data_IF_532494254465
#
_entry.id   IF_532494254465
#
_cell.length_a   1.000
_cell.length_b   1.000
_cell.length_c   1.000
_cell.angle_alpha   90.00
_cell.angle_beta   90.00
_cell.angle_gamma   90.00
#
_symmetry.space_group_name_H-M   'P 1'
#
loop_
_entity.id
_entity.type
_entity.pdbx_description
1 polymer ?
#
# COMPACT_ATOMS: atom_id res chain seq x y z
N UNK A 1 3.14 -13.99 20.23
CA UNK A 1 2.95 -12.88 20.47
C UNK A 1 2.78 -12.20 19.20
N UNK A 2 3.46 -12.53 18.14
CA UNK A 2 2.86 -11.83 16.62
C UNK A 2 1.34 -11.23 16.31
N UNK A 3 0.10 -11.76 17.03
CA UNK A 3 -0.98 -12.19 16.63
C UNK A 3 -1.01 -10.77 17.52
N UNK A 4 -1.11 -9.97 18.69
CA UNK A 4 -1.24 -9.38 19.92
C UNK A 4 -0.64 -7.96 18.82
N UNK A 5 0.14 -7.77 18.58
CA UNK A 5 1.15 -6.75 17.47
C UNK A 5 0.30 -6.42 16.39
N UNK A 6 -0.27 -7.92 16.13
CA UNK A 6 -1.09 -7.44 14.38
C UNK A 6 -2.18 -6.99 15.08
N UNK A 7 -2.87 -7.65 16.00
CA UNK A 7 -3.87 -6.86 16.26
C UNK A 7 -4.18 -5.59 16.42
N UNK A 8 -3.04 -5.28 17.59
CA UNK A 8 -2.78 -3.76 17.91
C UNK A 8 -2.78 -2.90 17.00
N UNK A 9 -2.01 -3.42 15.43
CA UNK A 9 -1.83 -2.63 14.55
C UNK A 9 -3.48 -1.97 14.00
N UNK A 10 -4.10 -3.40 13.86
CA UNK A 10 -5.41 -3.68 13.71
C UNK A 10 -6.35 -2.21 14.04
N UNK A 11 -6.31 -2.62 15.58
CA UNK A 11 -6.98 -1.61 16.45
C UNK A 11 -6.72 0.21 16.15
N UNK A 12 -5.38 0.12 16.19
CA UNK A 12 -4.90 1.65 16.01
C UNK A 12 -5.37 2.05 14.01
N UNK A 13 -5.53 1.39 13.36
CA UNK A 13 -6.02 1.21 11.99
C UNK A 13 -7.64 1.75 12.25
N UNK A 14 -8.38 1.21 13.08
CA UNK A 14 -9.77 1.52 13.49
C UNK A 14 -9.76 3.03 14.14
N UNK A 15 -9.31 2.84 15.51
CA UNK A 15 -9.23 4.15 16.08
C UNK A 15 -8.44 5.23 15.22
N UNK A 16 -7.79 5.13 14.10
CA UNK A 16 -7.63 6.28 13.17
C UNK A 16 -8.68 6.33 12.51
N UNK A 17 -9.13 5.53 12.08
CA UNK A 17 -10.53 5.66 10.35
C UNK A 17 -11.98 6.29 11.41
N UNK A 18 -11.98 6.31 13.01
CA UNK A 18 -13.30 6.63 13.33
C UNK A 18 -12.71 8.06 13.50
N UNK A 19 -11.40 8.60 13.73
CA UNK A 19 -11.25 10.15 13.62
C UNK A 19 -10.92 10.45 12.08
N UNK A 20 -10.92 9.75 11.06
CA UNK A 20 -10.40 10.23 9.74
C UNK A 20 -11.91 10.68 8.91
N UNK A 21 -12.76 9.52 9.64
CA UNK A 21 -14.37 9.38 8.58
C UNK A 21 -14.53 8.54 7.52
N UNK A 22 -15.11 8.32 6.91
CA UNK A 22 -15.48 7.33 6.16
C UNK A 22 -14.40 8.01 4.61
N UNK A 23 -14.99 9.26 4.04
CA UNK A 23 -14.36 9.67 3.19
C UNK A 23 -12.98 9.47 2.74
N UNK A 24 -12.15 10.02 3.89
CA UNK A 24 -10.82 10.46 3.95
C UNK A 24 -10.18 8.72 3.79
N UNK A 25 -11.12 8.25 4.69
CA UNK A 25 -10.04 6.58 4.06
C UNK A 25 -10.63 5.90 2.91
N UNK A 26 -11.57 5.93 2.54
CA UNK A 26 -11.61 5.30 0.84
C UNK A 26 -10.83 5.92 0.10
N UNK A 27 -10.46 7.44 0.14
CA UNK A 27 -9.28 8.13 -0.27
C UNK A 27 -8.07 7.60 -0.17
N UNK A 28 -7.38 6.96 1.10
CA UNK A 28 -6.37 6.91 1.97
C UNK A 28 -6.08 5.29 1.13
N UNK A 29 -7.13 4.52 1.21
CA UNK A 29 -6.97 3.28 0.88
C UNK A 29 -7.01 3.23 -0.82
N UNK A 30 -7.05 3.94 -1.68
CA UNK A 30 -7.35 4.23 -2.90
C UNK A 30 -5.45 4.52 -3.19
N UNK A 31 -5.11 5.55 -2.11
CA UNK A 31 -3.36 5.96 -2.47
C UNK A 31 -2.98 4.96 -1.69
N UNK A 32 -3.39 3.79 -1.03
CA UNK A 32 -2.38 2.75 -0.50
C UNK A 32 -2.82 1.77 -1.36
N UNK A 33 -3.43 1.38 -2.20
CA UNK A 33 -3.77 0.21 -3.59
C UNK A 33 -2.78 0.80 -4.32
N UNK A 34 -2.99 2.92 -5.12
CA UNK A 34 -2.01 3.30 -6.37
C UNK A 34 -0.77 2.98 -5.89
N UNK A 35 -0.24 3.28 -4.46
CA UNK A 35 0.74 3.61 -4.47
C UNK A 35 2.09 2.23 -4.37
N UNK A 36 1.29 0.72 -3.92
CA UNK A 36 1.53 -0.61 -4.16
C UNK A 36 1.66 -0.70 -5.17
N UNK A 37 0.77 -0.69 -6.11
CA UNK A 37 0.37 -0.55 -7.26
C UNK A 37 2.07 -0.34 -8.55
N UNK A 38 2.16 0.63 -7.98
CA UNK A 38 3.09 1.71 -8.71
C UNK A 38 4.08 1.28 -8.65
N UNK A 39 4.51 1.30 -6.97
CA UNK A 39 6.11 0.83 -6.27
C UNK A 39 5.93 -0.55 -6.85
N UNK A 40 5.05 -1.56 -6.90
CA UNK A 40 6.01 -2.97 -7.65
C UNK A 40 6.14 -3.02 -8.52
N UNK A 41 5.73 -1.69 -9.58
CA UNK A 41 6.12 -1.53 -11.30
C UNK A 41 7.34 -1.12 -11.05
N UNK A 42 7.20 -0.17 -10.72
CA UNK A 42 8.60 0.97 -10.59
C UNK A 42 9.87 0.62 -9.59
N UNK A 43 9.66 -0.36 -8.59
CA UNK A 43 10.68 -0.14 -8.00
C UNK A 43 12.42 -0.87 -8.59
N UNK A 44 12.05 -1.66 -9.87
CA UNK A 44 13.75 -2.31 -10.06
C UNK A 44 13.99 -0.65 -10.88
N UNK A 45 13.51 -0.31 -11.55
CA UNK A 45 13.94 1.11 -12.45
C UNK A 45 14.48 2.35 -11.26
N UNK A 46 13.84 2.23 -9.81
CA UNK A 46 14.27 3.13 -8.84
C UNK A 46 15.67 2.38 -8.12
N UNK A 47 15.04 1.39 -8.22
CA UNK A 47 16.59 0.36 -7.81
C UNK A 47 17.84 0.45 -8.18
N UNK A 48 18.11 1.05 -9.51
CA UNK A 48 18.79 1.00 -10.09
C UNK A 48 19.84 2.28 -9.98
N UNK A 49 18.54 2.97 -10.01
CA UNK A 49 19.29 4.68 -9.48
C UNK A 49 19.81 4.75 -8.46
N UNK A 50 19.10 3.98 -7.23
CA UNK A 50 19.82 4.61 -6.09
C UNK A 50 21.28 3.70 -6.20
N UNK A 51 21.32 2.50 -6.98
CA UNK A 51 22.73 1.65 -6.51
C UNK A 51 23.83 2.63 -7.36
N UNK A 52 23.14 3.64 -8.11
CA UNK A 52 24.47 3.60 -9.49
C UNK A 52 24.78 5.47 -8.71
N UNK A 53 23.67 5.99 -7.60
CA UNK A 53 23.89 7.36 -7.09
C UNK A 53 24.20 7.57 -5.48
N UNK A 54 23.81 6.21 -5.28
CA UNK A 54 23.90 6.03 -3.80
C UNK A 54 24.69 5.08 -3.08
N UNK A 55 25.10 4.09 -3.72
CA UNK A 55 25.94 2.60 -3.36
C UNK A 55 25.50 1.69 -2.39
N UNK A 56 24.55 2.08 -2.47
CA UNK A 56 24.04 0.90 -0.90
C UNK A 56 24.06 -0.39 -2.30
N UNK A 57 23.57 -1.31 -0.76
CA UNK A 57 23.59 -2.67 -1.18
C UNK A 57 22.30 -2.99 -2.41
N UNK A 58 22.45 -3.97 -3.41
CA UNK A 58 21.25 -4.37 -4.08
C UNK A 58 19.90 -4.58 -3.01
N UNK A 59 19.98 -5.13 -2.22
CA UNK A 59 18.15 -5.58 -1.42
C UNK A 59 18.09 -4.34 -0.54
N UNK A 60 18.93 -3.40 -0.61
CA UNK A 60 18.58 -2.09 0.82
C UNK A 60 17.87 -0.97 -0.85
N UNK A 61 18.36 -1.15 -2.23
CA UNK A 61 18.08 -0.45 -2.87
C UNK A 61 16.78 -0.60 -3.11
N UNK A 62 16.69 -2.22 -3.52
CA UNK A 62 15.19 -2.42 -3.95
C UNK A 62 14.27 -2.30 -3.03
N UNK A 63 14.40 -2.45 -1.70
CA UNK A 63 13.26 -1.70 -0.66
C UNK A 63 13.18 -0.19 -0.29
N UNK A 64 14.26 0.09 -0.33
CA UNK A 64 14.02 2.00 -0.51
C UNK A 64 13.52 2.21 -1.81
N UNK A 65 13.76 1.84 -2.64
CA UNK A 65 12.58 1.93 -3.96
C UNK A 65 11.53 2.17 -3.37
N UNK A 66 10.81 0.80 -3.78
CA UNK A 66 9.77 0.45 -3.32
C UNK A 66 8.98 1.14 -2.32
N UNK A 67 9.71 1.75 -1.14
CA UNK A 67 9.38 2.47 -0.18
C UNK A 67 8.94 3.88 -0.54
N UNK A 68 10.26 4.45 -1.50
CA UNK A 68 9.86 5.68 -1.54
C UNK A 68 8.90 6.39 -2.61
N UNK A 69 8.87 4.83 -3.57
CA UNK A 69 7.57 5.08 -4.44
C UNK A 69 6.10 5.20 -3.98
N UNK A 70 5.75 4.06 -3.54
CA UNK A 70 5.02 4.47 -2.49
C UNK A 70 4.48 5.55 -1.88
N UNK A 71 5.52 6.12 -0.95
CA UNK A 71 5.58 6.82 -0.07
C UNK A 71 5.22 8.28 -0.97
N UNK A 72 5.63 8.60 -2.16
CA UNK A 72 5.00 10.01 -3.18
C UNK A 72 4.06 9.32 -3.45
N UNK A 73 3.65 8.45 -4.14
CA UNK A 73 2.05 8.09 -4.72
C UNK A 73 1.01 8.15 -3.39
N UNK A 74 1.52 7.72 -2.20
CA UNK A 74 0.25 8.33 -0.97
C UNK A 74 0.17 9.84 -0.55
N UNK A 75 2.09 10.71 -0.57
CA UNK A 75 1.58 12.16 0.18
C UNK A 75 0.93 12.46 -1.24
N UNK A 76 1.09 12.16 -2.78
CA UNK A 76 0.66 13.07 -3.60
C UNK A 76 -1.00 13.17 -3.40
N UNK A 77 -1.54 11.69 -3.70
CA UNK A 77 -3.30 11.69 -3.42
C UNK A 77 -3.95 11.78 -2.25
N UNK A 78 -2.80 11.98 -0.65
CA UNK A 78 -3.48 12.91 0.49
C UNK A 78 -3.13 13.88 0.26
N UNK A 79 -2.31 14.81 -0.15
CA UNK A 79 -2.29 15.92 -0.67
C UNK A 79 -3.66 16.28 -1.41
N UNK A 80 -4.03 15.90 -2.87
CA UNK A 80 -5.15 16.24 -3.26
C UNK A 80 -6.34 15.97 -2.63
N UNK A 81 -6.44 14.95 -1.59
CA UNK A 81 -7.67 14.63 -0.87
C UNK A 81 -7.90 16.07 0.21
N UNK A 82 -6.85 16.48 0.71
CA UNK A 82 -6.85 17.60 1.72
C UNK A 82 -7.30 19.16 0.67
N UNK A 83 -6.85 19.30 -0.71
CA UNK A 83 -7.62 20.11 -1.34
C UNK A 83 -8.86 20.07 -1.46
N UNK A 84 -9.58 19.44 -1.82
CA UNK A 84 -11.07 18.74 -1.78
C UNK A 84 -11.99 18.99 -0.42
N UNK A 85 -11.21 18.62 0.79
CA UNK A 85 -11.58 17.86 2.40
C UNK A 85 -12.09 19.50 2.70
N UNK A 86 -13.20 19.34 3.62
CA UNK A 86 -13.30 20.94 3.97
C UNK A 86 -12.94 21.52 5.66
N UNK A 87 -12.61 22.70 6.03
CA UNK A 87 -11.69 22.52 7.04
C UNK A 87 -12.32 22.22 8.32
N UNK A 88 -13.18 21.34 8.81
CA UNK A 88 -14.18 21.13 9.67
C UNK A 88 -15.15 20.25 9.54
N UNK A 89 -14.23 19.08 9.21
CA UNK A 89 -15.95 18.06 7.99
C UNK A 89 -16.25 17.55 9.66
N UNK A 90 -17.55 17.47 9.69
CA UNK A 90 -18.52 17.17 10.62
C UNK A 90 -19.11 15.54 10.54
N UNK A 91 -18.42 14.65 11.22
CA UNK A 91 -18.84 13.69 10.67
C UNK A 91 -19.93 13.12 11.01
N UNK A 92 -21.16 12.47 11.32
CA UNK A 92 -21.97 11.42 11.55
C UNK A 92 -21.19 10.31 12.66
N UNK A 93 -21.95 9.76 13.75
CA UNK A 93 -21.32 8.62 14.22
C UNK A 93 -21.17 7.44 13.44
N UNK A 94 -22.08 7.33 12.10
CA UNK A 94 -22.40 6.23 11.57
C UNK A 94 -21.00 6.53 10.62
N UNK A 95 -20.65 7.71 9.79
CA UNK A 95 -19.59 8.12 9.03
C UNK A 95 -18.13 7.53 9.57
N UNK A 96 -18.28 8.32 11.29
CA UNK A 96 -16.69 7.61 11.62
C UNK A 96 -16.54 6.06 11.89
N UNK A 97 -17.82 5.21 12.28
CA UNK A 97 -17.81 3.94 12.27
C UNK A 97 -17.10 3.14 11.18
N UNK A 98 -18.23 3.87 9.76
CA UNK A 98 -17.50 3.15 8.53
C UNK A 98 -16.55 3.69 8.19
N UNK A 99 -15.68 4.70 8.99
CA UNK A 99 -14.24 4.91 8.67
C UNK A 99 -13.15 4.15 9.58
N UNK A 100 -13.83 4.01 10.70
CA UNK A 100 -13.26 2.66 11.50
C UNK A 100 -13.14 1.43 10.74
N UNK A 101 -13.94 0.76 10.22
CA UNK A 101 -13.78 -0.67 9.29
C UNK A 101 -13.13 0.05 8.32
N UNK A 102 -13.29 0.98 7.05
CA UNK A 102 -12.66 1.02 6.40
C UNK A 102 -11.18 1.10 6.87
N UNK A 103 -10.56 1.96 7.81
CA UNK A 103 -9.20 1.95 8.38
C UNK A 103 -9.19 0.58 8.76
N UNK A 104 -9.57 -0.78 9.62
CA UNK A 104 -9.12 -1.75 9.80
C UNK A 104 -8.50 -2.66 8.34
N UNK A 105 -9.61 -2.81 7.52
CA UNK A 105 -9.12 -2.93 5.42
C UNK A 105 -7.75 -2.26 5.38
N UNK A 106 -7.70 -1.11 5.59
CA UNK A 106 -6.43 -0.20 5.17
C UNK A 106 -5.13 -1.03 5.99
N UNK A 107 -5.49 -0.99 7.66
CA UNK A 107 -4.43 -1.48 7.84
C UNK A 107 -3.96 -3.25 7.69
N UNK A 108 -4.94 -3.79 7.53
CA UNK A 108 -4.68 -5.11 6.79
C UNK A 108 -4.03 -5.38 5.63
N UNK A 109 -4.22 -4.44 4.75
CA UNK A 109 -3.51 -4.34 3.61
C UNK A 109 -2.01 -3.93 4.09
N UNK A 110 -2.08 -3.01 4.26
CA UNK A 110 -0.69 -2.12 4.49
C UNK A 110 0.53 -3.45 5.31
N UNK A 111 -0.38 -3.47 6.37
CA UNK A 111 0.20 -5.35 7.41
C UNK A 111 0.83 -6.09 6.17
N UNK A 112 -0.01 -6.53 5.13
CA UNK A 112 0.16 -7.66 3.89
C UNK A 112 1.51 -6.95 3.24
N UNK A 113 1.57 -5.92 2.89
CA UNK A 113 2.32 -5.39 2.20
C UNK A 113 3.76 -5.30 2.45
N UNK A 114 4.02 -4.51 3.95
CA UNK A 114 4.89 -4.99 4.75
C UNK A 114 5.59 -6.02 5.17
N UNK A 115 4.51 -7.05 5.37
CA UNK A 115 5.28 -8.48 5.68
C UNK A 115 5.48 -8.67 4.78
N UNK A 116 5.09 -8.90 3.21
CA UNK A 116 5.67 -9.37 2.15
C UNK A 116 7.10 -8.77 1.43
N UNK A 117 7.25 -7.27 1.80
CA UNK A 117 8.44 -6.68 1.61
C UNK A 117 9.44 -7.03 2.68
N UNK A 118 8.87 -7.23 3.79
CA UNK A 118 9.77 -7.90 4.93
C UNK A 118 10.20 -9.04 4.80
N UNK A 119 9.81 -10.21 4.06
CA UNK A 119 9.88 -11.00 3.39
C UNK A 119 10.76 -11.85 2.77
N UNK A 120 11.26 -10.67 1.85
CA UNK A 120 12.74 -10.37 1.19
C UNK A 120 13.98 -10.29 1.87
N UNK A 121 13.67 -9.66 3.35
CA UNK A 121 15.33 -9.79 4.21
C UNK A 121 15.02 -11.23 4.99
N UNK A 122 14.38 -11.44 4.57
CA UNK A 122 14.10 -13.17 5.79
C UNK A 122 13.29 -12.90 7.24
N UNK A 123 13.06 -11.88 7.30
CA UNK A 123 12.23 -11.29 8.12
C UNK A 123 10.64 -11.13 8.45
N UNK A 124 10.01 -11.65 9.27
CA UNK A 124 10.25 -12.15 10.72
C UNK A 124 10.86 -13.61 10.89
N UNK A 125 11.96 -13.80 11.73
CA UNK A 125 12.93 -14.96 12.04
C UNK A 125 11.59 -16.12 12.03
N UNK A 126 11.48 -17.88 11.50
CA UNK A 126 11.03 -18.77 11.34
C UNK A 126 10.45 -19.01 13.00
N UNK A 127 10.96 -18.65 13.95
CA UNK A 127 10.29 -18.94 15.20
C UNK A 127 9.25 -18.20 15.63
N UNK A 128 9.01 -17.12 14.88
CA UNK A 128 7.33 -16.24 15.00
C UNK A 128 6.85 -16.20 13.79
N UNK A 129 6.85 -17.20 13.13
CA UNK A 129 5.75 -17.86 11.96
C UNK A 129 5.15 -18.72 12.40
N UNK A 130 5.30 -20.01 12.89
CA UNK A 130 4.90 -20.93 13.17
C UNK A 130 3.64 -20.98 13.76
N UNK A 131 3.51 -20.51 14.64
CA UNK A 131 1.82 -20.12 15.29
C UNK A 131 0.90 -19.27 15.23
N UNK A 132 1.44 -18.39 14.06
CA UNK A 132 0.14 -16.83 14.13
C UNK A 132 -0.92 -17.05 12.44
N UNK A 133 -1.85 -17.35 12.62
CA UNK A 133 -2.92 -17.39 12.19
C UNK A 133 -2.66 -15.96 11.42
N UNK A 134 -3.04 -15.02 12.04
CA UNK A 134 -3.33 -13.32 11.04
C UNK A 134 -1.88 -13.46 10.04
N UNK A 135 -0.90 -13.99 10.28
CA UNK A 135 0.50 -13.65 9.67
C UNK A 135 0.28 -14.80 8.55
N UNK A 136 -0.54 -15.42 8.62
CA UNK A 136 -0.89 -16.65 7.49
C UNK A 136 -1.67 -16.04 6.41
N UNK A 137 -2.75 -15.33 7.52
CA UNK A 137 -3.98 -14.55 6.26
C UNK A 137 -3.01 -13.72 5.87
N UNK A 138 -2.36 -12.57 6.35
CA UNK A 138 -1.94 -11.38 6.09
C UNK A 138 -0.99 -11.55 4.55
N UNK A 139 0.46 -12.47 4.83
CA UNK A 139 1.27 -12.44 3.93
C UNK A 139 0.61 -13.13 2.58
N UNK A 140 -0.51 -13.54 2.04
CA UNK A 140 -1.42 -14.16 1.31
C UNK A 140 -2.18 -13.26 0.76
N UNK A 141 -2.28 -11.99 1.74
CA UNK A 141 -3.14 -11.03 0.68
C UNK A 141 -2.79 -10.79 -0.23
N UNK A 142 -1.79 -10.15 0.30
CA UNK A 142 -0.81 -9.01 -0.86
C UNK A 142 -0.79 -10.04 -2.33
N UNK A 143 -0.34 -10.74 -2.64
CA UNK A 143 -0.66 -11.47 -4.12
C UNK A 143 -1.42 -11.93 -4.15
N UNK A 144 -2.72 -12.06 -3.76
CA UNK A 144 -3.85 -12.10 -4.26
C UNK A 144 -4.58 -11.13 -4.47
N UNK A 145 -4.47 -9.20 -3.99
CA UNK A 145 -4.55 -8.40 -3.93
C UNK A 145 -3.69 -7.81 -5.45
N UNK A 146 -2.78 -8.18 -5.73
CA UNK A 146 -1.97 -7.93 -6.55
C UNK A 146 -2.12 -9.22 -7.82
N UNK A 147 -2.43 -10.31 -7.90
CA UNK A 147 -2.93 -11.07 -9.11
C UNK A 147 -4.29 -10.46 -9.73
N UNK A 148 -5.08 -10.11 -8.61
CA UNK A 148 -6.65 -9.50 -8.85
C UNK A 148 -6.02 -8.03 -9.54
N UNK A 149 -5.36 -7.44 -9.40
CA UNK A 149 -5.40 -6.45 -10.05
C UNK A 149 -4.37 -6.30 -11.81
N UNK A 150 -3.42 -7.64 -11.68
CA UNK A 150 -3.10 -7.63 -12.99
C UNK A 150 -4.34 -8.54 -14.03
N UNK A 151 -5.49 -8.90 -13.44
CA UNK A 151 -6.43 -9.68 -14.16
C UNK A 151 -7.18 -8.43 -14.79
N UNK A 152 -7.67 -6.91 -14.04
CA UNK A 152 -8.43 -5.95 -13.86
C UNK A 152 -7.29 -5.13 -14.79
N UNK A 153 -6.16 -5.02 -15.11
CA UNK A 153 -5.16 -4.23 -15.74
C UNK A 153 -4.36 -5.53 -16.75
N UNK A 154 -4.42 -5.78 -17.83
CA UNK A 154 -3.60 -7.30 -18.08
C UNK A 154 -2.32 -6.36 -18.69
N UNK A 155 -1.61 -6.99 -18.44
CA UNK A 155 0.31 -6.15 -19.35
C UNK A 155 -0.10 -5.77 -20.87
N UNK A 156 -0.66 -6.56 -21.30
CA UNK A 156 -0.82 -6.25 -22.97
C UNK A 156 -2.09 -5.00 -22.97
N UNK A 157 -2.88 -5.06 -22.25
CA UNK A 157 -3.71 -3.36 -22.10
C UNK A 157 -2.60 -2.32 -22.44
N UNK A 158 -1.88 -2.88 -21.37
CA UNK A 158 -0.71 -1.65 -21.18
C UNK A 158 0.47 -1.16 -22.39
N UNK A 159 0.88 -2.05 -22.98
CA UNK A 159 1.20 -2.04 -24.39
C UNK A 159 0.82 -1.62 -25.22
N UNK A 160 -0.71 -1.37 -25.74
CA UNK A 160 -1.70 -0.99 -26.65
C UNK A 160 -1.65 0.55 -26.32
N UNK A 161 -1.98 0.63 -25.00
CA UNK A 161 -2.41 2.11 -24.52
C UNK A 161 -1.23 2.77 -24.88
N UNK A 162 0.48 2.65 -24.65
CA UNK A 162 1.64 3.35 -24.53
C UNK A 162 1.70 3.38 -26.44
N UNK A 163 1.27 2.16 -27.20
CA UNK A 163 1.75 2.31 -28.79
C UNK A 163 -0.01 3.47 -29.06
N UNK A 164 -0.93 3.32 -28.63
CA UNK A 164 -1.81 4.54 -28.65
C UNK A 164 -1.45 5.92 -28.68
N UNK A 165 -0.76 5.88 -27.44
CA UNK A 165 -0.17 7.18 -26.72
C UNK A 165 0.71 8.15 -27.62
N UNK A 166 1.39 7.12 -28.38
CA UNK A 166 2.32 7.16 -29.22
C UNK A 166 1.89 7.66 -30.43
N UNK A 167 1.23 7.63 -31.04
CA UNK A 167 0.31 7.52 -32.27
C UNK A 167 -0.63 8.89 -32.44
N UNK A 168 -0.78 9.73 -31.13
CA UNK A 168 -1.50 10.98 -31.37
C UNK A 168 -0.87 11.75 -32.06
N UNK A 169 -1.04 12.15 -33.35
CA UNK A 169 -0.37 13.29 -34.40
C UNK A 169 -0.71 14.41 -33.77
N UNK A 170 0.36 15.30 -33.48
CA UNK A 170 0.37 16.32 -32.94
C UNK A 170 -0.62 17.45 -34.06
#
# INVERSE_FOLDING_TARGET
MLDIILASFLLLGFLLGLKDGLLKKVFTLIAVLLGAYLSYRFFRMGSVFLMNNASFSPQLSVALSFLLIFLIVYIVVKVLYRLFEPDKPKYSIINRILGGIVGIVQAVIVLSFLLLGASFFHFPNEEMKEPSKLYKTLINLAPQIMDKTEDIFPRSTQESLQDSLQEIPE
#
